data_IF_129536458868
#
_entry.id   IF_129536458868
#
_cell.length_a   1.000
_cell.length_b   1.000
_cell.length_c   1.000
_cell.angle_alpha   90.00
_cell.angle_beta   90.00
_cell.angle_gamma   90.00
#
_symmetry.space_group_name_H-M   'P 1'
#
loop_
_entity.id
_entity.type
_entity.pdbx_description
1 polymer ?
#
# COMPACT_ATOMS: atom_id res chain seq x y z
N UNK A 1 8.89 24.03 -17.09
CA UNK A 1 10.55 23.13 -17.95
C UNK A 1 10.40 21.88 -16.94
N UNK A 2 10.14 21.87 -15.16
CA UNK A 2 10.71 21.40 -14.67
C UNK A 2 9.78 19.34 -14.68
N UNK A 3 8.40 19.57 -15.49
CA UNK A 3 8.11 18.45 -16.26
C UNK A 3 8.76 17.68 -17.38
N UNK A 4 9.73 18.61 -18.37
CA UNK A 4 10.76 17.97 -19.33
C UNK A 4 11.72 17.26 -18.52
N UNK A 5 12.20 17.91 -17.41
CA UNK A 5 13.44 17.19 -16.86
C UNK A 5 13.18 16.29 -16.36
N UNK A 6 11.90 15.66 -15.68
CA UNK A 6 11.22 14.37 -15.18
C UNK A 6 11.11 13.48 -16.06
N UNK A 7 10.39 13.93 -17.27
CA UNK A 7 10.49 12.53 -18.54
C UNK A 7 12.05 12.13 -18.72
N UNK A 8 12.78 13.13 -18.95
CA UNK A 8 14.30 12.61 -18.90
C UNK A 8 14.90 11.85 -18.08
N UNK A 9 14.71 12.43 -16.98
CA UNK A 9 15.14 11.15 -15.60
C UNK A 9 14.26 9.61 -15.99
N UNK A 10 13.18 10.03 -16.55
CA UNK A 10 12.68 8.49 -16.12
C UNK A 10 13.16 7.72 -17.79
N UNK A 11 13.59 8.36 -18.58
CA UNK A 11 13.42 8.05 -20.39
C UNK A 11 15.50 7.59 -20.22
N UNK A 12 16.09 7.85 -19.52
CA UNK A 12 17.47 8.29 -18.89
C UNK A 12 17.49 6.84 -18.23
N UNK A 13 16.56 6.90 -17.04
CA UNK A 13 17.01 5.69 -16.21
C UNK A 13 16.28 4.41 -16.92
N UNK A 14 15.31 4.27 -17.54
CA UNK A 14 14.84 3.31 -17.83
C UNK A 14 15.96 3.06 -19.16
N UNK A 15 16.38 3.51 -19.81
CA UNK A 15 17.58 3.48 -20.77
C UNK A 15 18.44 2.57 -19.98
N UNK A 16 19.18 3.59 -19.06
CA UNK A 16 19.95 2.73 -18.55
C UNK A 16 19.80 1.49 -18.01
N UNK A 17 18.89 0.96 -17.13
CA UNK A 17 18.13 -0.47 -16.73
C UNK A 17 18.31 -1.37 -17.64
N UNK A 18 18.09 -1.28 -19.43
CA UNK A 18 18.09 -1.48 -20.02
C UNK A 18 19.30 -2.28 -20.73
N UNK A 19 20.32 -1.13 -20.29
CA UNK A 19 22.07 -1.72 -21.32
C UNK A 19 22.32 -2.46 -19.91
N UNK A 20 22.36 -2.20 -18.86
CA UNK A 20 22.59 -3.20 -17.32
C UNK A 20 22.04 -4.31 -17.64
N UNK A 21 21.11 -4.92 -18.24
CA UNK A 21 20.36 -6.11 -18.38
C UNK A 21 20.58 -6.47 -19.98
N UNK A 22 20.92 -6.07 -20.61
CA UNK A 22 21.92 -6.89 -21.89
C UNK A 22 23.37 -7.07 -21.45
N UNK A 23 23.91 -6.49 -20.69
CA UNK A 23 25.37 -6.60 -19.96
C UNK A 23 25.76 -7.47 -18.77
N UNK A 24 24.40 -8.00 -18.45
CA UNK A 24 24.22 -8.96 -17.33
C UNK A 24 24.40 -8.51 -16.34
N UNK A 25 24.00 -7.01 -15.86
CA UNK A 25 23.68 -6.63 -14.32
C UNK A 25 22.74 -6.07 -14.31
N UNK A 26 21.60 -7.04 -13.95
CA UNK A 26 20.21 -6.06 -13.60
C UNK A 26 19.75 -5.49 -12.52
N UNK A 27 20.75 -5.81 -11.81
CA UNK A 27 20.86 -5.15 -10.36
C UNK A 27 21.28 -4.22 -10.43
N UNK A 28 22.37 -3.88 -11.02
CA UNK A 28 22.62 -2.15 -11.66
C UNK A 28 21.16 -1.28 -11.90
N UNK A 29 20.96 -2.65 -13.23
CA UNK A 29 19.80 -1.50 -13.60
C UNK A 29 18.38 -1.16 -12.63
N UNK A 30 18.37 -2.05 -11.75
CA UNK A 30 17.54 -1.91 -10.61
C UNK A 30 17.89 -0.90 -9.49
N UNK A 31 18.94 -0.65 -9.33
CA UNK A 31 19.81 0.39 -8.82
C UNK A 31 19.84 1.61 -9.13
N UNK A 32 19.86 1.71 -10.82
CA UNK A 32 19.48 3.11 -11.20
C UNK A 32 17.89 3.46 -11.44
N UNK A 33 17.32 2.72 -11.69
CA UNK A 33 15.88 3.10 -11.16
C UNK A 33 15.51 3.00 -9.68
N UNK A 34 15.90 2.75 -8.86
CA UNK A 34 15.82 3.03 -7.11
C UNK A 34 16.43 4.28 -7.37
N UNK A 35 17.59 5.06 -8.02
CA UNK A 35 18.23 6.35 -7.55
C UNK A 35 17.46 7.31 -8.35
N UNK A 36 16.70 6.97 -9.36
CA UNK A 36 15.95 8.17 -10.55
C UNK A 36 14.83 7.90 -9.35
N UNK A 37 13.84 6.89 -9.08
CA UNK A 37 12.84 7.43 -8.09
C UNK A 37 13.26 7.95 -7.19
N UNK A 38 13.92 7.89 -6.12
CA UNK A 38 14.34 8.87 -4.99
C UNK A 38 14.53 10.26 -5.22
N UNK A 39 14.55 10.70 -6.35
CA UNK A 39 15.27 12.20 -7.37
C UNK A 39 13.89 12.65 -7.02
N UNK A 40 12.80 12.14 -7.62
CA UNK A 40 11.21 12.44 -7.82
C UNK A 40 10.26 12.14 -7.09
N UNK A 41 10.46 11.45 -5.99
CA UNK A 41 9.79 10.87 -5.26
C UNK A 41 8.79 11.84 -4.34
N UNK A 42 9.44 13.12 -3.53
CA UNK A 42 9.31 13.95 -3.47
C UNK A 42 7.98 15.31 -4.03
N UNK A 43 8.47 15.43 -5.92
CA UNK A 43 8.09 16.47 -5.97
C UNK A 43 6.98 15.25 -7.34
N UNK A 44 7.37 14.27 -7.62
CA UNK A 44 6.27 13.98 -8.93
C UNK A 44 6.38 12.11 -7.93
N UNK A 45 5.46 11.75 -7.18
CA UNK A 45 5.35 10.33 -6.38
C UNK A 45 4.87 9.42 -7.44
N UNK A 46 4.06 9.89 -8.84
CA UNK A 46 3.63 8.97 -9.72
C UNK A 46 4.75 8.52 -10.74
N UNK A 47 5.63 8.87 -11.07
CA UNK A 47 6.85 9.12 -11.93
C UNK A 47 8.04 7.96 -11.16
N UNK A 48 7.89 8.68 -9.56
CA UNK A 48 8.71 7.62 -8.86
C UNK A 48 8.01 5.88 -8.36
N UNK A 49 6.70 5.84 -8.37
CA UNK A 49 5.55 4.38 -8.36
C UNK A 49 6.42 3.58 -9.68
N UNK A 50 6.44 4.54 -10.92
CA UNK A 50 6.52 3.38 -12.15
C UNK A 50 8.04 3.05 -11.69
N UNK A 51 8.92 4.25 -12.04
CA UNK A 51 10.19 3.43 -11.46
C UNK A 51 10.41 2.12 -10.25
N UNK A 52 9.58 2.57 -9.41
CA UNK A 52 10.35 1.64 -8.19
C UNK A 52 9.51 -0.02 -8.81
N UNK A 53 7.97 0.03 -9.41
CA UNK A 53 7.24 -1.13 -10.17
C UNK A 53 8.45 -1.54 -11.57
N UNK A 54 9.02 -0.97 -12.16
CA UNK A 54 9.87 -0.96 -12.95
C UNK A 54 11.41 -1.63 -12.66
N UNK A 55 11.48 -1.79 -11.44
CA UNK A 55 12.85 -1.76 -10.85
C UNK A 55 12.65 -3.35 -9.92
N UNK A 56 11.31 -3.42 -9.25
CA UNK A 56 10.82 -4.86 -8.68
C UNK A 56 10.71 -6.00 -10.16
N UNK A 57 9.80 -5.80 -11.05
CA UNK A 57 10.38 -6.29 -12.03
C UNK A 57 11.08 -6.95 -12.71
N UNK A 58 12.31 -6.03 -12.87
CA UNK A 58 13.62 -6.42 -13.15
C UNK A 58 14.34 -7.47 -11.98
N UNK A 59 13.99 -7.39 -10.80
CA UNK A 59 14.42 -7.72 -9.27
C UNK A 59 14.03 -9.28 -9.66
N UNK A 60 12.59 -9.44 -9.92
CA UNK A 60 11.95 -10.36 -9.66
C UNK A 60 11.99 -11.72 -10.49
N UNK A 61 12.05 -10.86 -11.48
CA UNK A 61 12.89 -11.90 -12.66
C UNK A 61 14.12 -12.66 -12.67
N UNK A 62 15.55 -12.03 -11.83
CA UNK A 62 16.43 -12.65 -11.02
C UNK A 62 16.11 -13.43 -9.64
N UNK A 63 14.80 -13.60 -9.63
CA UNK A 63 14.45 -14.29 -7.83
C UNK A 63 15.56 -13.39 -6.64
N UNK A 64 15.29 -12.46 -6.60
CA UNK A 64 16.08 -11.88 -5.79
C UNK A 64 14.95 -11.04 -4.41
N UNK A 65 14.08 -12.59 -4.16
CA UNK A 65 12.86 -12.16 -3.08
C UNK A 65 13.25 -10.75 -2.43
N UNK A 66 14.21 -10.54 -1.67
CA UNK A 66 15.06 -9.69 -0.05
C UNK A 66 15.06 -8.55 -1.07
N UNK A 67 15.09 -7.72 -2.12
CA UNK A 67 15.65 -6.70 -2.52
C UNK A 67 13.92 -6.41 -3.06
N UNK A 68 13.38 -7.51 -4.13
CA UNK A 68 11.88 -7.24 -4.13
C UNK A 68 11.09 -6.48 -2.89
N UNK A 69 11.10 -7.49 -1.52
CA UNK A 69 10.68 -6.96 -0.67
C UNK A 69 10.99 -5.19 -0.21
N UNK A 70 11.75 -4.66 -0.70
CA UNK A 70 11.85 -3.29 -0.19
C UNK A 70 11.31 -2.52 -1.46
N UNK A 71 11.64 -2.84 -2.27
CA UNK A 71 10.50 -2.64 -3.94
C UNK A 71 9.51 -2.42 -3.73
N UNK A 72 8.49 -3.93 -2.89
CA UNK A 72 7.72 -3.60 -3.03
C UNK A 72 6.70 -2.45 -1.80
N UNK A 73 7.96 -2.30 -0.81
CA UNK A 73 7.23 -1.71 0.72
C UNK A 73 7.21 -0.56 0.08
N UNK A 74 7.86 0.42 -0.67
CA UNK A 74 7.77 1.22 -1.67
C UNK A 74 6.91 1.87 -2.20
N UNK A 75 6.09 0.88 -3.18
CA UNK A 75 4.65 0.68 -3.97
C UNK A 75 4.04 1.08 -3.23
N UNK A 76 3.70 -0.01 -2.43
CA UNK A 76 2.92 -0.11 -1.03
C UNK A 76 1.93 1.23 -0.92
N UNK A 77 3.39 2.10 0.01
CA UNK A 77 3.61 3.18 0.42
C UNK A 77 2.98 4.11 -0.23
N UNK A 78 3.48 4.68 -1.38
CA UNK A 78 3.21 5.14 -2.22
C UNK A 78 1.82 5.28 -3.29
N UNK A 79 1.18 3.92 -3.32
CA UNK A 79 -0.16 3.83 -3.85
C UNK A 79 -0.82 4.86 -2.85
N UNK A 80 -0.66 4.50 -1.70
CA UNK A 80 -1.53 4.83 -0.62
C UNK A 80 -1.52 6.04 -0.77
N UNK A 81 -0.25 7.20 -0.51
CA UNK A 81 0.13 8.31 -0.33
C UNK A 81 -0.70 9.07 -1.88
N UNK A 82 -0.77 8.41 -3.07
CA UNK A 82 -1.26 8.84 -4.13
C UNK A 82 -2.96 8.84 -4.47
N UNK A 83 -3.95 7.68 -3.15
CA UNK A 83 -4.87 7.35 -2.96
C UNK A 83 -5.17 6.54 -4.26
N UNK A 84 -4.31 5.93 -4.91
CA UNK A 84 -4.45 4.86 -5.52
C UNK A 84 -5.34 3.66 -5.06
N UNK A 85 -6.10 3.32 -4.64
CA UNK A 85 -6.55 2.27 -3.55
C UNK A 85 -6.42 0.83 -4.05
N UNK A 86 -7.18 1.12 -5.35
CA UNK A 86 -7.09 -0.61 -6.12
C UNK A 86 -5.82 -0.70 -6.18
N UNK A 87 -5.01 0.13 -6.96
CA UNK A 87 -3.57 -0.42 -7.13
C UNK A 87 -3.01 -0.63 -5.62
N UNK A 88 -3.22 0.00 -4.83
CA UNK A 88 -2.51 -0.35 -3.06
C UNK A 88 -3.23 -1.67 -2.52
N UNK A 89 -4.22 -2.12 -2.75
CA UNK A 89 -4.55 -3.42 -2.54
C UNK A 89 -3.92 -4.32 -3.13
N UNK A 90 -3.43 -3.80 -4.60
CA UNK A 90 -2.79 -5.42 -4.98
C UNK A 90 -1.67 -5.11 -5.05
N UNK A 91 -0.62 -3.69 -4.60
CA UNK A 91 1.08 -4.13 -4.08
C UNK A 91 1.12 -4.23 -2.84
N UNK A 92 -0.03 -4.17 -1.60
CA UNK A 92 0.04 -4.65 -0.57
C UNK A 92 -0.05 -6.29 -0.80
N UNK A 93 -1.20 -6.65 -1.17
CA UNK A 93 -1.03 -8.26 -1.34
C UNK A 93 0.15 -8.56 -2.34
N UNK A 94 0.66 -8.46 -3.41
CA UNK A 94 1.59 -8.22 -3.77
C UNK A 94 2.96 -8.62 -2.62
N UNK A 95 3.27 -7.66 -1.79
CA UNK A 95 4.17 -7.47 -0.72
C UNK A 95 4.45 -8.58 0.22
N UNK A 96 2.68 -8.56 0.74
CA UNK A 96 2.20 -10.06 1.73
C UNK A 96 2.43 -10.91 1.13
N UNK A 97 2.67 -11.68 -0.33
CA UNK A 97 3.15 -12.90 -0.55
C UNK A 97 4.66 -13.02 -0.95
N UNK A 98 5.33 -11.90 -0.81
CA UNK A 98 6.74 -12.01 -1.07
C UNK A 98 7.48 -11.88 0.45
N UNK A 99 7.08 -11.30 1.63
CA UNK A 99 7.10 -11.19 2.95
C UNK A 99 6.78 -12.96 3.32
N UNK A 100 6.03 -13.42 2.77
CA UNK A 100 6.20 -14.79 2.94
C UNK A 100 7.31 -15.98 2.79
N UNK A 101 7.41 -15.67 1.66
CA UNK A 101 8.46 -16.37 1.46
C UNK A 101 9.73 -16.12 1.67
N UNK A 102 9.92 -14.38 2.55
CA UNK A 102 10.93 -14.25 3.00
C UNK A 102 10.64 -14.59 4.69
N UNK A 103 9.84 -14.95 4.94
CA UNK A 103 8.63 -15.84 6.39
C UNK A 103 8.94 -14.43 7.17
N UNK A 104 8.85 -13.29 6.76
CA UNK A 104 8.97 -12.18 8.16
C UNK A 104 7.38 -11.91 8.16
N UNK A 105 6.96 -12.60 9.35
CA UNK A 105 5.33 -12.52 9.24
C UNK A 105 5.02 -11.13 10.36
N UNK A 106 5.85 -10.51 11.15
CA UNK A 106 5.39 -9.33 11.80
C UNK A 106 5.37 -8.52 10.46
N UNK A 107 5.73 -8.85 9.62
CA UNK A 107 5.35 -7.56 8.31
C UNK A 107 4.02 -8.05 7.98
N UNK A 108 3.81 -8.67 7.41
CA UNK A 108 2.89 -9.55 6.87
C UNK A 108 1.78 -9.14 7.76
N UNK A 109 1.79 -8.98 9.28
CA UNK A 109 0.55 -8.41 10.33
C UNK A 109 0.17 -6.88 10.49
N UNK A 110 1.69 -6.03 9.68
CA UNK A 110 1.13 -4.80 9.90
C UNK A 110 0.71 -4.65 8.42
N UNK A 111 1.12 -5.20 7.31
CA UNK A 111 0.45 -5.28 6.32
C UNK A 111 -0.89 -5.23 6.32
N UNK A 112 -1.20 -6.53 7.10
CA UNK A 112 -2.92 -7.36 7.23
C UNK A 112 -3.61 -5.55 7.31
N UNK A 113 -3.29 -4.57 8.87
CA UNK A 113 -4.21 -3.59 8.91
C UNK A 113 -3.86 -2.65 7.79
N UNK A 114 -2.94 -2.22 7.45
CA UNK A 114 -2.79 -1.52 6.33
C UNK A 114 -3.56 -1.42 5.02
N UNK A 115 -3.87 -2.96 4.41
CA UNK A 115 -4.82 -3.36 3.62
C UNK A 115 -6.53 -2.72 3.96
N UNK A 116 -6.54 -3.60 5.69
CA UNK A 116 -7.87 -2.86 6.07
C UNK A 116 -8.01 -1.80 6.29
N UNK A 117 -7.62 -0.57 6.29
CA UNK A 117 -7.42 0.59 6.16
C UNK A 117 -8.00 1.35 5.28
N UNK A 118 -6.57 0.30 3.87
CA UNK A 118 -7.42 1.00 2.17
C UNK A 118 -8.78 0.55 2.03
N UNK A 119 -9.12 -0.60 2.14
CA UNK A 119 -10.25 -1.09 2.03
C UNK A 119 -11.63 -0.44 2.80
N UNK A 120 -11.43 0.15 3.75
CA UNK A 120 -12.25 0.92 4.39
C UNK A 120 -12.49 2.60 3.52
N UNK A 121 -10.68 3.06 3.56
CA UNK A 121 -10.83 4.32 2.89
C UNK A 121 -11.80 4.00 1.07
N UNK A 122 -11.75 2.72 0.50
CA UNK A 122 -12.69 2.62 -1.00
C UNK A 122 -14.25 2.72 -0.69
N UNK A 123 -14.45 2.43 0.81
CA UNK A 123 -16.06 2.28 1.05
C UNK A 123 -16.30 0.83 0.75
N UNK A 124 -15.18 -0.35 1.05
CA UNK A 124 -15.44 -1.56 0.80
C UNK A 124 -15.69 -2.34 2.37
N UNK A 125 -16.41 -2.45 2.97
CA UNK A 125 -16.30 -3.22 4.71
C UNK A 125 -15.80 -4.60 4.19
N UNK A 126 -16.72 -5.12 3.30
CA UNK A 126 -16.64 -7.05 2.86
C UNK A 126 -15.50 -7.14 2.65
N UNK A 127 -14.45 -6.33 1.65
CA UNK A 127 -13.40 -6.48 1.83
C UNK A 127 -12.55 -6.20 2.59
N UNK A 128 -12.75 -5.31 3.38
CA UNK A 128 -11.71 -5.29 4.92
C UNK A 128 -12.02 -6.26 5.68
N UNK A 129 -13.33 -7.08 6.16
CA UNK A 129 -13.55 -7.80 6.49
C UNK A 129 -12.82 -9.17 6.28
N UNK A 130 -12.87 -9.26 4.67
CA UNK A 130 -12.34 -10.10 3.96
C UNK A 130 -10.64 -10.58 3.92
N UNK A 131 -10.09 -9.23 4.00
CA UNK A 131 -8.62 -8.65 4.08
C UNK A 131 -8.53 -9.26 5.63
N UNK A 132 -8.54 -8.96 7.06
CA UNK A 132 -8.94 -8.91 8.31
C UNK A 132 -8.91 -10.81 8.66
N UNK A 133 -9.72 -11.64 7.65
CA UNK A 133 -9.93 -13.08 7.98
C UNK A 133 -8.77 -13.72 7.26
N UNK A 134 -8.11 -12.96 6.10
CA UNK A 134 -7.44 -13.70 5.67
C UNK A 134 -5.95 -13.59 6.60
N UNK A 135 -5.87 -12.60 6.84
CA UNK A 135 -4.12 -11.79 7.12
C UNK A 135 -4.13 -11.51 8.48
N UNK A 136 -5.07 -11.54 9.04
CA UNK A 136 -5.62 -10.94 10.68
C UNK A 136 -5.07 -12.00 11.59
N UNK A 137 -4.54 -13.39 11.23
CA UNK A 137 -3.75 -14.67 12.04
C UNK A 137 -2.25 -13.90 12.12
N UNK A 138 -1.89 -12.83 11.44
CA UNK A 138 -0.34 -12.93 11.16
C UNK A 138 -0.32 -11.17 12.46
N UNK A 139 -1.55 -10.58 13.11
CA UNK A 139 -1.19 -9.95 13.66
C UNK A 139 -1.27 -10.37 14.99
N UNK A 140 -0.61 -9.24 15.78
CA UNK A 140 -0.35 -9.48 17.61
C UNK A 140 -1.94 -9.46 18.12
N UNK A 141 -2.56 -9.90 18.92
CA UNK A 141 -3.71 -9.84 19.70
C UNK A 141 -4.13 -8.35 19.69
N UNK A 142 -3.57 -7.79 20.66
CA UNK A 142 -4.26 -6.16 20.85
C UNK A 142 -4.51 -5.74 19.15
N UNK A 143 -3.97 -6.27 18.29
CA UNK A 143 -4.00 -5.11 16.57
C UNK A 143 -4.92 -5.71 16.18
N UNK A 144 -5.44 -7.19 16.33
CA UNK A 144 -6.42 -7.98 16.04
C UNK A 144 -7.75 -7.37 16.78
N UNK A 145 -7.64 -7.48 18.20
CA UNK A 145 -8.59 -6.62 18.77
C UNK A 145 -8.93 -5.10 18.84
N UNK A 146 -8.10 -4.02 18.06
CA UNK A 146 -8.43 -3.22 17.65
C UNK A 146 -8.98 -2.94 16.29
N UNK A 147 -8.39 -4.11 15.51
CA UNK A 147 -9.51 -4.36 14.01
C UNK A 147 -10.48 -4.90 14.26
N UNK A 148 -11.13 -5.76 15.04
CA UNK A 148 -12.69 -6.23 15.20
C UNK A 148 -13.34 -5.02 15.81
N UNK A 149 -12.99 -4.42 16.92
CA UNK A 149 -13.19 -3.13 17.21
C UNK A 149 -13.91 -2.19 16.02
N UNK A 150 -12.92 -1.82 15.37
CA UNK A 150 -12.80 -0.80 13.76
C UNK A 150 -14.09 -1.33 12.88
N UNK A 151 -14.06 -2.90 12.58
CA UNK A 151 -15.34 -3.65 11.65
C UNK A 151 -16.68 -3.23 11.95
N UNK A 152 -16.47 -3.36 13.61
CA UNK A 152 -17.72 -3.98 14.30
C UNK A 152 -18.25 -2.49 14.38
N UNK A 153 -17.11 -1.30 14.55
CA UNK A 153 -18.16 0.01 14.00
C UNK A 153 -18.69 0.51 13.18
N UNK A 154 -17.97 0.04 12.11
CA UNK A 154 -18.25 -0.44 10.70
C UNK A 154 -19.65 -0.57 10.51
N UNK A 155 -19.65 -1.75 11.32
CA UNK A 155 -21.20 -2.68 10.59
C UNK A 155 -22.36 -2.11 11.57
N UNK A 156 -21.90 -1.03 12.57
CA UNK A 156 -22.93 -0.91 13.83
C UNK A 156 -23.22 0.94 13.01
N UNK A 157 -22.44 1.46 12.05
CA UNK A 157 -22.53 2.32 11.95
C UNK A 157 -22.35 3.53 12.90
N UNK A 158 -21.73 3.39 13.69
CA UNK A 158 -21.23 3.96 15.05
C UNK A 158 -19.56 4.89 14.68
N UNK A 159 -19.86 6.15 13.98
CA UNK A 159 -18.31 6.97 14.09
C UNK A 159 -17.58 7.15 15.08
N UNK A 160 -18.15 7.08 16.12
CA UNK A 160 -17.79 7.47 17.64
C UNK A 160 -16.85 5.93 17.88
N UNK A 161 -17.27 4.90 17.81
CA UNK A 161 -16.23 4.15 17.81
C UNK A 161 -15.17 3.62 16.84
N UNK A 162 -15.73 4.32 15.48
CA UNK A 162 -14.44 4.17 14.80
C UNK A 162 -13.80 5.00 14.88
N UNK A 163 -13.91 6.07 15.44
CA UNK A 163 -12.85 7.27 15.71
C UNK A 163 -11.88 6.97 16.80
N UNK A 164 -12.12 6.11 17.76
CA UNK A 164 -12.11 5.85 19.03
C UNK A 164 -10.50 4.39 18.23
N UNK A 165 -11.25 3.41 17.91
CA UNK A 165 -10.62 2.56 16.93
C UNK A 165 -9.14 2.86 16.01
N UNK A 166 -9.60 4.05 15.41
CA UNK A 166 -8.44 4.83 14.44
C UNK A 166 -7.26 5.48 15.11
N UNK A 167 -7.62 5.87 16.60
CA UNK A 167 -6.94 6.26 17.48
C UNK A 167 -6.27 6.03 18.35
N UNK A 168 -5.72 4.34 17.94
CA UNK A 168 -5.45 3.87 19.25
C UNK A 168 -4.02 3.46 18.74
N UNK A 169 -2.76 3.46 19.85
CA UNK A 169 -1.69 3.67 19.50
C UNK A 169 -0.93 3.00 18.51
N UNK A 170 -1.61 1.52 18.60
CA UNK A 170 -0.89 1.23 17.03
C UNK A 170 -1.27 1.61 15.88
N UNK A 171 -2.37 1.76 15.55
CA UNK A 171 -2.58 2.77 14.33
C UNK A 171 -1.46 4.08 13.98
N UNK A 172 -1.50 4.88 14.96
CA UNK A 172 -0.88 5.95 14.43
C UNK A 172 0.35 5.33 15.00
N UNK A 173 1.65 4.94 15.22
CA UNK A 173 2.68 3.98 15.22
C UNK A 173 3.16 3.60 13.25
N UNK A 174 1.87 3.18 12.72
CA UNK A 174 2.14 2.76 11.66
C UNK A 174 2.84 3.91 10.62
N UNK A 175 3.54 3.36 9.50
CA UNK A 175 3.87 4.05 8.45
C UNK A 175 2.85 5.32 8.55
N UNK A 176 3.30 6.72 8.41
CA UNK A 176 3.13 7.40 7.44
C UNK A 176 1.83 7.73 7.24
N UNK A 177 1.62 6.97 5.96
CA UNK A 177 0.99 6.91 4.72
C UNK A 177 -0.24 6.15 5.49
N UNK A 178 -0.40 4.59 5.75
CA UNK A 178 -1.09 4.22 6.68
C UNK A 178 -1.81 4.94 8.06
N UNK A 179 -0.82 5.51 8.92
CA UNK A 179 -1.76 6.57 10.05
C UNK A 179 -2.43 7.98 9.40
N UNK A 180 -1.72 8.45 7.94
CA UNK A 180 -2.57 9.34 8.02
C UNK A 180 -4.05 9.13 6.46
N UNK A 181 -3.69 7.84 5.97
CA UNK A 181 -5.23 7.46 5.75
C UNK A 181 -6.00 6.90 6.96
N UNK A 182 -5.58 6.35 7.70
CA UNK A 182 -6.69 6.34 9.33
C UNK A 182 -7.30 7.57 9.16
N UNK A 183 -6.33 8.43 9.75
CA UNK A 183 -7.17 9.74 10.19
C UNK A 183 -8.17 10.29 9.04
N UNK A 184 -7.80 10.04 7.83
CA UNK A 184 -8.39 10.84 6.66
C UNK A 184 -10.11 9.77 6.14
N UNK A 185 -9.65 8.69 6.80
CA UNK A 185 -11.19 8.08 6.29
C UNK A 185 -12.22 8.65 6.67
N UNK A 186 -13.47 8.48 5.90
CA UNK A 186 -14.83 9.57 5.57
C UNK A 186 -15.50 8.17 6.72
N UNK A 187 -15.59 9.02 8.04
CA UNK A 187 -16.27 8.21 9.09
C UNK A 187 -18.00 8.87 9.24
N UNK A 188 -17.94 9.90 8.14
CA UNK A 188 -19.58 10.17 8.16
C UNK A 188 -20.01 9.92 6.40
N UNK A 189 -19.23 9.57 6.05
CA UNK A 189 -20.11 9.25 4.71
C UNK A 189 -20.51 7.58 4.41
N UNK A 190 -20.91 6.88 5.01
CA UNK A 190 -21.28 5.34 5.38
C UNK A 190 -22.95 5.50 5.28
N UNK A 191 -23.56 6.84 5.74
CA UNK A 191 -25.18 6.83 5.67
C UNK A 191 -25.45 6.59 3.90
N UNK A 192 -25.27 6.93 3.15
CA UNK A 192 -25.23 7.14 2.05
C UNK A 192 -25.02 5.93 0.93
N UNK A 193 -24.25 4.70 1.05
CA UNK A 193 -24.40 3.66 0.06
C UNK A 193 -25.29 2.94 0.21
N UNK A 194 -25.77 2.36 1.79
CA UNK A 194 -26.63 1.82 1.94
C UNK A 194 -28.41 1.85 1.06
N UNK A 195 -28.77 3.64 1.52
CA UNK A 195 -29.85 4.17 1.03
C UNK A 195 -30.60 4.25 -0.21
N UNK A 196 -29.67 3.37 -1.62
CA UNK A 196 -30.38 3.40 -2.73
C UNK A 196 -31.32 2.29 -3.44
N UNK A 197 -31.52 1.16 -2.31
CA UNK A 197 -31.76 -0.12 -2.71
C UNK A 197 -33.37 -0.10 -2.03
N UNK A 198 -34.20 0.50 -1.44
CA UNK A 198 -35.36 0.58 -0.56
C UNK A 198 -36.21 2.37 -0.44
N UNK A 199 -36.50 2.63 -1.81
CA UNK A 199 -37.58 3.35 -2.39
C UNK A 199 -37.70 3.32 -3.58
N UNK A 200 -38.62 2.49 -4.08
CA UNK A 200 -39.99 2.95 -4.97
C UNK A 200 -41.46 2.16 -4.34
N UNK A 201 -41.86 3.23 -4.88
CA UNK A 201 -43.34 2.58 -4.72
C UNK A 201 -44.14 1.68 -5.52
#
# INVERSE_FOLDING_TARGET
KETNNQMKIEEYANRACHLYQQHGSPESGAAALDKAAKMVENEHPDVALRLYQHALEVVMIEDSTRQGGEYATKISRLTVKLGLFDQATDAIRREIGINQQTESYQQIGRLAVGLVLVQLARGDTVAAEKAFKEWGNYCDPPEVQTLEMLLQAFDDEDPEAAAQALNSPFIKHMDVEYARLARDLPLQGYLRGTKKAADNP
#
